data_IF_762487392714
#
_entry.id   IF_762487392714
#
_cell.length_a   1.000
_cell.length_b   1.000
_cell.length_c   1.000
_cell.angle_alpha   90.00
_cell.angle_beta   90.00
_cell.angle_gamma   90.00
#
_symmetry.space_group_name_H-M   'P 1'
#
loop_
_entity.id
_entity.type
_entity.pdbx_description
1 polymer ?
#
# COMPACT_ATOMS: atom_id res chain seq x y z
N UNK A 1 15.51 -15.58 13.43
CA UNK A 1 15.09 -15.41 12.36
C UNK A 1 14.99 -14.31 11.73
N UNK A 2 15.62 -13.27 10.78
CA UNK A 2 15.28 -11.93 10.55
C UNK A 2 13.60 -11.32 10.26
N UNK A 3 13.14 -10.37 11.32
CA UNK A 3 11.85 -10.16 10.92
C UNK A 3 11.93 -9.31 9.76
N UNK A 4 10.98 -9.28 8.87
CA UNK A 4 10.50 -8.40 7.49
C UNK A 4 10.74 -6.86 8.24
N UNK A 5 10.91 -5.43 7.87
CA UNK A 5 11.13 -4.60 8.12
C UNK A 5 9.73 -3.63 6.80
N UNK A 6 9.42 -3.06 7.76
CA UNK A 6 8.36 -1.57 6.97
C UNK A 6 8.87 -0.82 7.18
N UNK A 7 9.13 0.43 5.66
CA UNK A 7 9.99 1.31 6.08
C UNK A 7 8.54 2.71 5.50
N UNK A 8 8.43 3.77 5.82
CA UNK A 8 7.74 4.79 5.64
C UNK A 8 7.76 6.01 6.27
N UNK A 9 7.73 7.58 5.25
CA UNK A 9 7.58 8.35 6.12
C UNK A 9 8.93 9.40 6.02
N UNK A 10 9.23 8.92 7.08
CA UNK A 10 10.93 9.59 7.92
C UNK A 10 11.67 8.57 7.49
N UNK A 11 11.72 7.37 7.38
CA UNK A 11 12.30 6.26 6.87
C UNK A 11 12.75 6.43 5.58
N UNK A 12 11.75 6.78 5.19
CA UNK A 12 11.87 6.70 3.99
C UNK A 12 13.13 7.94 3.23
N UNK A 13 12.93 8.99 3.78
CA UNK A 13 13.10 10.88 3.96
C UNK A 13 14.77 10.14 4.12
N UNK A 14 15.34 9.46 5.28
CA UNK A 14 16.55 8.97 5.82
C UNK A 14 16.94 8.26 4.95
N UNK A 15 16.67 7.48 3.96
CA UNK A 15 17.20 6.38 3.01
C UNK A 15 17.32 7.22 1.59
N UNK A 16 16.87 8.44 1.35
CA UNK A 16 17.77 9.12 0.42
C UNK A 16 18.97 10.15 0.52
N UNK A 17 19.42 10.02 1.22
CA UNK A 17 20.79 10.16 1.85
C UNK A 17 21.70 9.22 1.56
N UNK A 18 21.06 8.00 1.50
CA UNK A 18 22.34 6.74 1.29
C UNK A 18 21.36 5.59 0.67
N UNK A 19 21.10 5.33 -0.59
CA UNK A 19 20.15 4.39 -1.04
C UNK A 19 21.18 3.12 -1.35
N UNK A 20 22.40 3.04 -0.87
CA UNK A 20 23.27 1.93 -0.95
C UNK A 20 23.16 1.15 0.79
N UNK A 21 22.74 1.90 1.51
CA UNK A 21 22.09 0.76 2.86
C UNK A 21 21.26 0.03 2.32
N UNK A 22 19.98 -0.28 1.18
CA UNK A 22 19.48 -1.00 0.58
C UNK A 22 19.94 -1.77 0.58
N UNK A 23 21.60 -1.90 -0.25
CA UNK A 23 21.89 -3.18 -0.56
C UNK A 23 22.27 -4.61 0.26
N UNK A 24 22.52 -3.35 1.39
CA UNK A 24 23.05 -4.12 2.55
C UNK A 24 21.64 -4.92 3.37
N UNK A 25 20.86 -5.01 3.25
CA UNK A 25 19.24 -5.47 4.08
C UNK A 25 19.27 -6.30 2.94
N UNK A 26 19.33 -7.72 4.21
CA UNK A 26 19.14 -9.27 3.79
C UNK A 26 17.90 -9.85 3.92
N UNK A 27 17.49 -8.74 4.37
CA UNK A 27 15.74 -9.23 5.19
C UNK A 27 14.70 -8.60 3.83
N UNK A 28 13.15 -9.61 4.61
CA UNK A 28 12.27 -8.47 3.65
C UNK A 28 12.13 -7.77 3.79
N UNK A 29 12.23 -6.51 3.10
CA UNK A 29 11.88 -5.18 2.94
C UNK A 29 10.95 -4.38 2.12
N UNK A 30 9.92 -3.59 2.93
CA UNK A 30 8.38 -3.36 2.12
C UNK A 30 8.92 -1.85 2.47
N UNK A 31 8.79 -1.07 1.19
CA UNK A 31 9.04 0.76 1.17
C UNK A 31 7.70 1.29 0.66
N UNK A 32 6.77 2.29 1.26
CA UNK A 32 5.35 3.13 0.76
C UNK A 32 5.39 4.38 0.84
N UNK A 33 6.71 4.25 -0.47
CA UNK A 33 6.55 5.74 -0.79
C UNK A 33 5.52 6.44 -1.68
N UNK A 34 5.10 7.41 -0.85
CA UNK A 34 4.10 8.22 -1.95
C UNK A 34 5.14 9.48 -3.14
N UNK A 35 4.49 9.71 -4.05
CA UNK A 35 5.17 10.10 -4.97
C UNK A 35 6.67 11.36 -4.96
N UNK A 36 6.38 12.07 -4.29
CA UNK A 36 7.35 12.88 -3.73
C UNK A 36 8.36 12.33 -3.16
N UNK A 37 8.26 11.21 -2.09
CA UNK A 37 9.53 10.84 -1.53
C UNK A 37 9.93 9.79 -2.48
N UNK A 38 9.48 9.49 -3.58
CA UNK A 38 9.50 7.96 -4.53
C UNK A 38 10.93 9.15 -5.65
N UNK A 39 10.23 10.22 -5.26
CA UNK A 39 11.10 11.33 -6.35
C UNK A 39 12.35 11.62 -5.34
N UNK A 40 12.07 12.01 -4.36
CA UNK A 40 13.51 12.27 -3.38
C UNK A 40 14.62 10.55 -3.68
N UNK A 41 13.99 9.83 -3.51
CA UNK A 41 14.40 8.51 -3.64
C UNK A 41 15.47 8.40 -4.63
N UNK A 42 14.88 8.58 -6.64
CA UNK A 42 15.51 8.36 -7.34
C UNK A 42 16.04 9.44 -8.28
N UNK A 43 16.14 10.91 -7.17
CA UNK A 43 16.39 11.84 -7.60
C UNK A 43 15.89 12.56 -8.90
N UNK A 44 14.47 12.84 -9.11
CA UNK A 44 13.72 13.15 -9.89
C UNK A 44 12.54 13.94 -9.77
N UNK A 45 11.94 14.64 -10.66
CA UNK A 45 10.71 15.33 -9.57
C UNK A 45 9.49 14.41 -9.77
N UNK A 46 8.58 14.94 -8.87
CA UNK A 46 7.11 13.92 -8.65
C UNK A 46 7.03 13.79 -10.11
N UNK A 47 6.68 15.28 -10.50
CA UNK A 47 6.39 15.00 -12.21
C UNK A 47 6.74 14.10 -13.08
N UNK A 48 7.99 13.71 -12.87
CA UNK A 48 8.51 12.63 -13.83
C UNK A 48 8.52 11.36 -13.55
N UNK A 49 8.06 11.12 -11.35
CA UNK A 49 7.38 10.05 -10.98
C UNK A 49 5.94 9.72 -12.33
N UNK A 50 5.05 10.75 -11.95
CA UNK A 50 3.59 10.40 -12.51
C UNK A 50 3.98 9.97 -13.62
N UNK A 51 4.68 10.13 -14.85
CA UNK A 51 4.58 9.95 -16.31
C UNK A 51 4.94 8.65 -16.43
N UNK A 52 5.81 7.92 -15.40
CA UNK A 52 5.92 6.64 -15.59
C UNK A 52 6.06 5.70 -14.73
N UNK A 53 5.09 5.71 -13.28
CA UNK A 53 5.26 5.08 -12.05
C UNK A 53 5.27 3.57 -12.32
N UNK A 54 4.63 3.18 -13.28
CA UNK A 54 5.61 1.32 -13.10
C UNK A 54 6.66 1.17 -13.63
N UNK A 55 7.10 1.86 -14.81
CA UNK A 55 8.96 1.15 -14.85
C UNK A 55 9.26 1.97 -13.62
N UNK A 56 9.48 2.90 -13.13
CA UNK A 56 10.29 3.66 -11.83
C UNK A 56 10.17 2.61 -10.82
N UNK A 57 8.97 1.99 -10.40
CA UNK A 57 8.49 1.27 -9.33
C UNK A 57 9.10 -0.36 -9.52
N UNK A 58 9.00 -0.59 -11.09
CA UNK A 58 9.69 -2.12 -10.87
C UNK A 58 11.29 -2.18 -11.45
N UNK A 59 11.54 -0.80 -11.36
CA UNK A 59 13.10 -0.50 -11.17
C UNK A 59 13.46 -0.49 -10.43
N UNK A 60 12.92 0.54 -8.92
CA UNK A 60 13.42 0.31 -8.02
C UNK A 60 13.23 -0.81 -7.25
N UNK A 61 12.10 -1.61 -7.30
CA UNK A 61 12.01 -2.48 -6.71
C UNK A 61 13.55 -3.84 -6.77
N UNK A 62 13.44 -4.17 -8.09
CA UNK A 62 14.20 -5.03 -8.87
C UNK A 62 15.52 -4.45 -8.29
N UNK A 63 16.24 -3.13 -8.13
CA UNK A 63 17.52 -2.64 -7.96
C UNK A 63 17.71 -2.48 -6.34
N UNK A 64 17.03 -2.75 -5.75
CA UNK A 64 17.33 -2.60 -4.27
C UNK A 64 16.50 -4.15 -4.04
N UNK A 65 16.25 -4.88 -4.28
CA UNK A 65 15.01 -6.30 -4.12
C UNK A 65 15.04 -6.39 -3.25
N UNK A 66 13.32 -4.73 -3.04
CA UNK A 66 12.72 -4.70 -2.29
C UNK A 66 10.94 -4.76 -2.56
N UNK A 67 10.08 -4.76 -1.58
CA UNK A 67 8.80 -4.88 -2.30
C UNK A 67 8.49 -2.79 -2.13
N UNK A 68 7.79 -2.75 -2.98
CA UNK A 68 7.59 -1.40 -3.21
C UNK A 68 5.92 -0.76 -3.21
N UNK A 69 5.36 -0.12 -2.31
CA UNK A 69 3.85 0.58 -2.48
C UNK A 69 4.30 1.91 -2.93
N UNK A 70 4.00 2.12 -4.55
CA UNK A 70 3.72 3.18 -4.60
C UNK A 70 2.46 4.06 -4.65
N UNK A 71 2.63 5.15 -3.46
CA UNK A 71 1.12 5.42 -3.08
C UNK A 71 0.58 6.13 -4.12
N UNK A 72 -0.76 6.48 -3.97
CA UNK A 72 -1.43 7.27 -4.95
C UNK A 72 -2.80 6.94 -5.47
N UNK A 73 -3.24 7.41 -6.42
CA UNK A 73 -4.41 7.00 -7.30
C UNK A 73 -4.24 5.85 -7.99
N UNK A 74 -4.87 4.67 -7.63
CA UNK A 74 -4.27 3.51 -7.87
C UNK A 74 -3.13 3.04 -7.95
N UNK A 75 -2.41 3.12 -6.43
CA UNK A 75 -1.38 2.58 -5.46
C UNK A 75 -0.87 1.31 -6.27
N UNK A 76 0.81 1.51 -6.36
CA UNK A 76 1.49 0.50 -7.50
C UNK A 76 2.00 -0.48 -6.42
N UNK A 77 1.81 -1.81 -6.66
CA UNK A 77 2.91 -2.69 -5.90
C UNK A 77 3.79 -3.41 -7.12
N UNK A 78 5.31 -3.15 -6.73
CA UNK A 78 6.19 -4.24 -7.22
C UNK A 78 7.12 -4.74 -6.42
N UNK A 79 7.40 -5.87 -7.17
CA UNK A 79 8.49 -7.14 -6.11
C UNK A 79 9.79 -6.57 -6.41
N UNK A 80 10.83 -7.52 -5.70
CA UNK A 80 12.05 -8.17 -6.60
C UNK A 80 11.96 -8.31 -7.83
N UNK A 81 10.80 -9.40 -8.59
CA UNK A 81 11.29 -10.06 -9.84
C UNK A 81 11.07 -9.01 -10.72
N UNK A 82 10.31 -7.46 -10.17
CA UNK A 82 9.73 -6.86 -11.26
C UNK A 82 8.77 -7.21 -11.83
N UNK A 83 7.59 -7.77 -11.17
CA UNK A 83 6.27 -7.63 -11.43
C UNK A 83 5.96 -6.30 -10.71
N UNK A 84 4.67 -6.06 -11.28
CA UNK A 84 3.56 -5.01 -10.76
C UNK A 84 2.63 -5.42 -10.95
N UNK A 85 1.75 -4.89 -9.40
CA UNK A 85 0.08 -4.98 -9.55
C UNK A 85 -0.69 -3.62 -9.73
N UNK A 86 -1.53 -3.33 -10.39
CA UNK A 86 -2.33 -1.94 -9.42
C UNK A 86 -3.37 -2.21 -8.67
N UNK A 87 -3.24 -1.65 -7.65
CA UNK A 87 -4.35 -1.51 -6.63
C UNK A 87 -5.66 -0.64 -6.85
N UNK A 88 -6.87 -1.05 -7.27
CA UNK A 88 -8.08 -0.20 -7.93
C UNK A 88 -8.72 0.17 -6.72
N UNK A 89 -8.90 -0.11 -5.54
CA UNK A 89 -9.31 0.31 -4.36
C UNK A 89 -9.18 1.69 -4.10
N UNK A 90 -9.66 2.06 -3.22
CA UNK A 90 -9.58 3.56 -2.43
C UNK A 90 -10.53 4.99 -3.55
N UNK A 91 -10.61 6.05 -3.12
CA UNK A 91 -10.88 6.97 -3.43
C UNK A 91 -10.37 8.08 -2.64
N UNK A 92 -10.61 9.65 -3.55
CA UNK A 92 -9.83 10.48 -3.38
C UNK A 92 -10.30 11.32 -2.15
N UNK A 93 -11.26 10.78 -0.93
CA UNK A 93 -11.57 11.05 0.29
C UNK A 93 -10.52 10.37 1.48
N UNK A 94 -9.71 9.79 0.74
CA UNK A 94 -8.41 8.86 1.59
C UNK A 94 -7.16 10.07 1.25
N UNK A 95 -7.33 11.26 0.95
CA UNK A 95 -6.24 12.40 0.44
C UNK A 95 -6.24 12.92 1.94
N UNK A 96 -6.13 12.65 3.34
CA UNK A 96 -5.66 12.98 4.26
C UNK A 96 -4.88 12.60 4.97
N UNK A 97 -4.28 13.33 6.56
CA UNK A 97 -2.98 12.79 7.18
C UNK A 97 -3.26 11.68 7.52
N UNK A 98 -2.45 11.14 8.17
CA UNK A 98 -2.45 9.45 9.07
C UNK A 98 -2.96 8.57 8.11
N UNK A 99 -3.19 8.52 6.79
CA UNK A 99 -3.84 6.89 5.81
C UNK A 99 -2.68 6.61 5.64
N UNK A 100 -1.22 7.31 5.17
CA UNK A 100 -0.33 6.42 4.92
C UNK A 100 0.43 5.29 6.48
N UNK A 101 0.31 5.92 7.96
CA UNK A 101 0.53 5.07 8.64
C UNK A 101 -0.52 4.25 9.09
N UNK A 102 -1.67 4.29 8.61
CA UNK A 102 -2.52 3.42 8.85
C UNK A 102 -1.79 2.20 7.86
N UNK A 103 -1.77 2.28 6.37
CA UNK A 103 -1.74 1.64 5.35
C UNK A 103 0.05 0.88 5.86
N UNK A 104 1.06 1.31 6.52
CA UNK A 104 2.44 0.75 7.41
C UNK A 104 2.00 -0.56 8.25
N UNK A 105 1.10 0.35 9.38
CA UNK A 105 0.52 -0.72 10.34
C UNK A 105 0.04 -1.76 9.58
N UNK A 106 -1.32 -1.78 8.97
CA UNK A 106 -1.95 -2.92 8.26
C UNK A 106 -0.66 -3.67 7.56
N UNK A 107 0.23 -3.44 6.86
CA UNK A 107 1.58 -4.15 6.43
C UNK A 107 2.35 -4.99 6.99
N UNK A 108 2.37 -3.95 8.27
CA UNK A 108 3.59 -4.83 9.60
C UNK A 108 2.42 -5.70 10.46
N UNK A 109 1.20 -5.50 10.47
CA UNK A 109 0.23 -6.27 11.05
C UNK A 109 0.31 -7.76 10.73
N UNK A 110 -0.11 -7.60 9.04
CA UNK A 110 -0.27 -9.01 8.29
C UNK A 110 1.07 -9.36 8.42
N UNK A 111 2.30 -8.74 8.47
CA UNK A 111 3.29 -9.84 8.51
C UNK A 111 3.51 -10.51 10.00
N UNK A 112 3.56 -9.85 10.85
CA UNK A 112 3.42 -10.33 11.89
C UNK A 112 2.47 -11.48 12.40
N UNK A 113 1.04 -11.54 11.57
CA UNK A 113 0.36 -12.96 11.72
C UNK A 113 1.10 -14.03 10.88
N UNK A 114 2.70 -14.01 9.91
CA UNK A 114 2.93 -14.92 9.40
C UNK A 114 2.54 -15.14 7.77
N UNK A 115 1.63 -13.85 7.16
CA UNK A 115 1.68 -13.80 6.10
C UNK A 115 3.34 -13.45 5.33
N UNK A 116 2.86 -13.95 4.02
CA UNK A 116 4.24 -13.52 3.16
C UNK A 116 4.44 -11.95 3.01
N UNK A 117 5.38 -11.59 2.79
CA UNK A 117 5.65 -9.63 2.81
C UNK A 117 4.77 -9.34 1.75
N UNK A 118 5.16 -10.44 0.67
CA UNK A 118 4.20 -9.96 -1.03
C UNK A 118 2.67 -9.81 -0.85
N UNK A 119 2.04 -11.00 -0.28
CA UNK A 119 0.61 -11.40 0.16
C UNK A 119 0.28 -10.17 1.37
N UNK A 120 0.88 -10.55 2.27
CA UNK A 120 0.69 -9.24 3.02
C UNK A 120 0.58 -7.42 2.83
N UNK A 121 1.15 -7.23 2.04
CA UNK A 121 1.36 -6.26 1.23
C UNK A 121 0.20 -5.78 0.29
N UNK A 122 0.11 -6.42 -0.31
CA UNK A 122 -1.50 -6.72 -1.30
C UNK A 122 -2.96 -6.20 -0.61
N UNK A 123 -2.83 -7.43 0.27
CA UNK A 123 -3.92 -7.37 1.30
C UNK A 123 -3.90 -6.19 1.90
N UNK A 124 -2.82 -5.82 2.47
CA UNK A 124 -3.44 -4.19 3.05
C UNK A 124 -3.53 -3.31 2.23
N UNK A 125 -2.39 -2.85 0.83
CA UNK A 125 -3.51 -1.71 0.00
C UNK A 125 -4.23 -2.33 -0.34
N UNK A 126 -5.03 -3.07 -0.58
CA UNK A 126 -6.85 -3.42 -0.87
C UNK A 126 -7.40 -2.94 0.08
N UNK A 127 -7.51 -3.91 0.95
CA UNK A 127 -8.28 -3.74 2.49
C UNK A 127 -8.56 -2.02 2.96
N UNK A 128 -6.96 -1.42 3.02
CA UNK A 128 -7.35 -0.04 3.23
C UNK A 128 -7.97 0.58 2.05
N UNK A 129 -7.78 0.51 0.73
CA UNK A 129 -8.25 1.02 -0.18
C UNK A 129 -10.19 1.42 0.37
N UNK A 130 -10.35 -0.61 0.16
CA UNK A 130 -11.90 -0.88 0.16
C UNK A 130 -12.88 -0.60 1.73
N UNK A 131 -11.71 -0.07 2.88
CA UNK A 131 -12.11 0.53 3.86
C UNK A 131 -12.31 2.22 3.63
N UNK A 132 -11.69 3.01 2.56
CA UNK A 132 -12.02 3.86 2.06
C UNK A 132 -13.35 4.01 1.09
N UNK A 133 -13.71 2.97 0.78
CA UNK A 133 -14.29 2.87 -0.20
C UNK A 133 -15.89 2.38 0.08
N UNK A 134 -15.89 2.21 1.22
CA UNK A 134 -17.07 1.94 2.40
C UNK A 134 -17.27 2.98 2.91
N UNK A 135 -15.95 3.41 3.47
CA UNK A 135 -16.16 4.97 4.63
C UNK A 135 -17.25 6.06 3.32
N UNK A 136 -16.37 6.19 2.18
CA UNK A 136 -17.45 6.95 1.17
C UNK A 136 -18.83 6.60 0.84
N UNK A 137 -19.17 5.69 1.24
CA UNK A 137 -20.72 4.90 0.34
C UNK A 137 -21.19 5.13 1.85
N UNK A 138 -20.90 5.22 2.77
CA UNK A 138 -21.79 5.48 3.55
C UNK A 138 -22.24 6.98 4.13
N UNK A 139 -20.65 8.04 4.24
CA UNK A 139 -20.55 8.77 5.02
C UNK A 139 -20.26 10.03 3.69
N UNK A 140 -19.99 9.44 2.42
CA UNK A 140 -20.07 10.52 1.65
C UNK A 140 -18.81 10.73 1.13
N UNK A 141 -18.17 11.29 0.38
CA UNK A 141 -16.65 11.31 -0.70
C UNK A 141 -15.84 12.12 0.14
N UNK A 142 -16.12 12.56 1.13
CA UNK A 142 -15.02 13.38 2.00
C UNK A 142 -15.57 13.27 3.38
N UNK A 143 -14.72 13.67 4.10
CA UNK A 143 -14.61 14.35 5.33
C UNK A 143 -14.18 13.58 6.53
N UNK A 144 -13.99 11.73 5.97
CA UNK A 144 -13.51 10.68 7.18
C UNK A 144 -11.80 10.72 7.19
N UNK A 145 -11.40 10.71 8.67
CA UNK A 145 -10.35 10.46 9.20
C UNK A 145 -9.57 9.59 9.20
N UNK A 146 -8.04 8.91 9.22
CA UNK A 146 -7.43 7.73 9.34
C UNK A 146 -8.12 6.92 10.26
N UNK A 147 -8.32 7.15 11.84
CA UNK A 147 -9.14 6.43 13.05
C UNK A 147 -10.30 6.21 12.59
N UNK A 148 -11.14 6.36 11.43
CA UNK A 148 -12.62 6.07 10.96
C UNK A 148 -12.03 4.54 10.35
N UNK A 149 -11.07 4.48 9.22
CA UNK A 149 -10.60 3.37 8.73
C UNK A 149 -9.83 2.14 9.70
N UNK A 150 -9.49 2.59 10.89
CA UNK A 150 -9.32 1.47 11.72
C UNK A 150 -10.53 0.96 12.53
N UNK A 151 -11.34 1.85 12.54
CA UNK A 151 -12.57 1.55 13.20
C UNK A 151 -13.49 0.69 12.40
N UNK A 152 -13.23 1.33 10.66
CA UNK A 152 -13.97 0.21 10.08
C UNK A 152 -13.58 -1.05 9.82
N UNK A 153 -12.48 -1.35 9.67
CA UNK A 153 -11.69 -2.39 9.63
C UNK A 153 -12.34 -4.24 10.08
N UNK A 154 -12.50 -3.90 11.55
CA UNK A 154 -13.24 -5.24 12.18
C UNK A 154 -14.38 -5.79 11.54
N UNK A 155 -15.04 -4.57 10.87
CA UNK A 155 -16.67 -4.83 10.31
C UNK A 155 -16.66 -4.89 8.70
N UNK A 156 -15.37 -4.50 8.34
CA UNK A 156 -14.69 -4.78 6.88
C UNK A 156 -14.78 -6.23 6.65
N UNK A 157 -13.51 -6.88 7.56
CA UNK A 157 -12.92 -8.46 7.53
C UNK A 157 -14.27 -9.50 7.80
N UNK A 158 -15.12 -8.76 8.77
CA UNK A 158 -16.36 -9.56 8.87
C UNK A 158 -17.24 -9.58 7.94
N UNK A 159 -17.54 -8.76 7.15
CA UNK A 159 -18.35 -8.65 6.06
C UNK A 159 -17.77 -9.79 4.93
N UNK A 160 -16.32 -9.03 4.91
CA UNK A 160 -15.57 -10.22 3.88
C UNK A 160 -15.26 -11.78 4.05
N UNK A 161 -15.24 -12.32 5.11
CA UNK A 161 -15.51 -13.13 5.41
C UNK A 161 -17.01 -14.23 5.56
N UNK A 162 -17.85 -13.34 5.48
CA UNK A 162 -19.47 -14.09 5.47
C UNK A 162 -19.78 -13.49 4.38
N UNK A 163 -19.23 -12.95 3.56
CA UNK A 163 -19.79 -13.02 2.07
C UNK A 163 -20.82 -11.87 1.84
N UNK A 164 -20.73 -10.70 2.83
CA UNK A 164 -21.81 -9.57 2.65
C UNK A 164 -21.46 -8.48 2.89
N UNK A 165 -20.62 -8.45 2.05
CA UNK A 165 -20.18 -6.47 1.39
C UNK A 165 -21.34 -6.28 0.57
N UNK A 166 -21.63 -4.75 0.66
CA UNK A 166 -22.50 -4.31 -0.22
C UNK A 166 -22.56 -4.54 -1.74
N UNK A 167 -23.58 -5.07 -2.47
CA UNK A 167 -23.50 -5.35 -3.62
C UNK A 167 -22.92 -4.39 -5.08
N UNK A 168 -22.72 -3.24 -4.31
CA UNK A 168 -22.15 -1.96 -5.24
C UNK A 168 -20.49 -2.13 -5.51
N UNK A 169 -20.65 -2.56 -4.32
CA UNK A 169 -18.77 -3.05 -3.62
C UNK A 169 -18.34 -4.37 -4.57
N UNK A 170 -19.06 -5.05 -4.49
CA UNK A 170 -18.86 -6.87 -4.85
C UNK A 170 -18.52 -6.79 -6.08
N UNK A 171 -19.74 -6.04 -7.02
CA UNK A 171 -19.48 -5.95 -8.59
C UNK A 171 -18.00 -5.51 -8.49
N UNK A 172 -17.68 -4.21 -8.05
CA UNK A 172 -16.16 -3.36 -8.34
C UNK A 172 -15.11 -4.24 -8.31
N UNK A 173 -15.52 -4.96 -7.51
CA UNK A 173 -13.88 -6.26 -6.77
C UNK A 173 -13.64 -7.60 -7.00
N UNK A 174 -15.05 -8.17 -7.73
CA UNK A 174 -15.43 -9.79 -7.92
C UNK A 174 -14.08 -10.12 -8.08
N UNK A 175 -13.01 -9.68 -9.00
CA UNK A 175 -11.78 -10.32 -9.58
C UNK A 175 -10.79 -10.11 -8.08
N UNK A 176 -10.99 -9.51 -7.27
CA UNK A 176 -9.73 -9.06 -6.45
C UNK A 176 -10.08 -10.03 -4.92
N UNK A 177 -11.29 -10.42 -4.68
CA UNK A 177 -11.75 -11.02 -3.59
C UNK A 177 -10.75 -12.48 -3.50
N UNK A 178 -10.79 -13.19 -4.49
CA UNK A 178 -9.92 -14.41 -4.96
C UNK A 178 -8.50 -14.43 -4.23
N UNK A 179 -7.88 -13.12 -4.40
CA UNK A 179 -6.54 -12.70 -3.75
C UNK A 179 -6.61 -12.38 -2.11
N UNK A 180 -7.47 -12.15 -1.29
CA UNK A 180 -7.38 -11.82 -0.38
C UNK A 180 -8.30 -12.61 0.61
N UNK A 181 -8.99 -13.82 0.30
CA UNK A 181 -9.58 -14.89 1.36
C UNK A 181 -8.51 -15.87 1.13
#
# INVERSE_FOLDING_TARGET
>A
SALPMVIDADGINALSFDLDLLKRVTIPLVLTPHPGEMARLVGVTSKEIQKDRIAIAKKFAQQYSCYLVLKGARSLIADPEGRACINLSGNAGMASGGMGDVLTGMIAGFIAQGYDPVLATKRAVFLHGLAGDVLAAERGPVGFIAEDLISEMPRLLKALLSGQLPHSLRSDYRYHMEWIL
#
